data_IF_552948785754
#
_entry.id   IF_552948785754
#
_cell.length_a   1.000
_cell.length_b   1.000
_cell.length_c   1.000
_cell.angle_alpha   90.00
_cell.angle_beta   90.00
_cell.angle_gamma   90.00
#
_symmetry.space_group_name_H-M   'P 1'
#
loop_
_entity.id
_entity.type
_entity.pdbx_description
1 polymer ?
#
# COMPACT_ATOMS: atom_id res chain seq x y z
N UNK A 1 0.84 20.86 -4.52
CA UNK A 1 -0.25 19.50 -3.82
C UNK A 1 1.18 18.73 -3.58
N UNK A 2 2.01 18.59 -4.15
CA UNK A 2 3.39 17.49 -3.70
C UNK A 2 3.58 17.22 -2.40
N UNK A 3 3.36 18.25 -1.44
CA UNK A 3 3.82 18.73 -0.07
C UNK A 3 2.47 17.81 0.85
N UNK A 4 1.46 17.89 0.38
CA UNK A 4 0.24 17.05 0.98
C UNK A 4 -0.03 15.89 0.91
N UNK A 5 0.54 14.82 -0.01
CA UNK A 5 0.52 13.70 -0.34
C UNK A 5 1.83 13.01 0.91
N UNK A 6 3.15 13.84 0.59
CA UNK A 6 3.77 13.17 1.49
C UNK A 6 4.51 11.91 0.82
N UNK A 7 5.54 11.14 1.44
CA UNK A 7 6.54 10.05 1.15
C UNK A 7 4.99 9.00 0.78
N UNK A 8 5.00 8.38 -0.28
CA UNK A 8 4.01 7.22 -0.03
C UNK A 8 2.63 7.66 0.54
N UNK A 9 2.27 8.48 0.56
CA UNK A 9 0.68 9.02 1.30
C UNK A 9 0.69 9.21 2.72
N UNK A 10 1.98 9.49 3.45
CA UNK A 10 2.09 8.93 4.73
C UNK A 10 0.82 10.55 5.24
N UNK A 11 1.57 11.44 4.79
CA UNK A 11 1.21 12.96 5.34
C UNK A 11 -0.49 12.82 5.00
N UNK A 12 -0.91 12.00 3.63
CA UNK A 12 -2.54 12.08 4.07
C UNK A 12 -3.03 11.78 4.71
N UNK A 13 -2.59 10.21 5.19
CA UNK A 13 -3.09 9.75 6.67
C UNK A 13 -3.02 9.97 7.37
N UNK A 14 -1.86 10.65 7.52
CA UNK A 14 -2.05 11.92 8.97
C UNK A 14 -2.96 12.97 9.14
N UNK A 15 -2.73 13.73 8.16
CA UNK A 15 -4.28 14.71 7.82
C UNK A 15 -5.29 14.17 8.11
N UNK A 16 -5.50 12.82 7.39
CA UNK A 16 -7.03 12.44 7.32
C UNK A 16 -7.37 12.35 8.85
N UNK A 17 -6.44 11.18 9.87
CA UNK A 17 -6.55 11.07 10.88
C UNK A 17 -7.02 12.09 11.96
N UNK A 18 -5.94 13.10 11.94
CA UNK A 18 -5.60 14.76 12.53
C UNK A 18 -7.23 15.04 12.72
N UNK A 19 -8.14 15.37 10.96
CA UNK A 19 -9.37 15.90 10.50
C UNK A 19 -10.52 14.88 11.11
N UNK A 20 -9.92 14.13 11.00
CA UNK A 20 -11.43 12.55 11.74
C UNK A 20 -11.30 13.07 13.30
N UNK A 21 -10.62 13.48 13.84
CA UNK A 21 -10.11 13.43 15.36
C UNK A 21 -10.95 14.66 15.70
N UNK A 22 -10.28 16.05 15.37
CA UNK A 22 -11.14 17.27 15.17
C UNK A 22 -12.57 17.61 14.77
N UNK A 23 -13.17 16.30 13.76
CA UNK A 23 -13.92 16.64 13.57
C UNK A 23 -15.22 15.83 14.59
N UNK A 24 -14.73 14.78 15.26
CA UNK A 24 -15.81 14.17 16.26
C UNK A 24 -15.64 14.40 17.63
N UNK A 25 -14.29 15.62 17.65
CA UNK A 25 -14.14 15.22 19.22
C UNK A 25 -15.11 15.69 20.08
N UNK A 26 -16.06 16.55 19.71
CA UNK A 26 -17.61 16.83 20.84
C UNK A 26 -18.46 16.67 19.90
N UNK A 27 -18.66 15.63 19.41
CA UNK A 27 -19.98 14.57 18.89
C UNK A 27 -20.28 13.58 19.49
N UNK A 28 -20.15 13.61 20.77
CA UNK A 28 -20.26 12.26 21.58
C UNK A 28 -21.98 11.79 21.78
N UNK A 29 -22.59 12.66 21.34
CA UNK A 29 -24.38 13.11 21.40
C UNK A 29 -24.82 13.08 20.20
N UNK A 30 -24.35 13.56 19.17
CA UNK A 30 -24.58 13.58 17.60
C UNK A 30 -24.21 12.79 17.02
N UNK A 31 -23.60 11.49 17.25
CA UNK A 31 -23.21 10.84 16.40
C UNK A 31 -22.32 10.82 15.33
N UNK A 32 -20.92 9.88 15.67
CA UNK A 32 -19.86 9.55 14.69
C UNK A 32 -19.77 10.03 12.89
N UNK A 33 -18.58 10.65 12.70
CA UNK A 33 -19.45 11.21 11.33
C UNK A 33 -17.60 10.85 10.79
N UNK A 34 -17.74 9.81 9.63
CA UNK A 34 -16.94 9.68 8.73
C UNK A 34 -16.33 10.52 7.65
N UNK A 35 -15.08 10.93 7.87
CA UNK A 35 -14.38 11.85 7.23
C UNK A 35 -13.43 11.40 6.47
N UNK A 36 -13.58 11.38 5.17
CA UNK A 36 -12.43 10.66 4.33
C UNK A 36 -11.60 11.79 3.35
N UNK A 37 -10.68 11.99 3.44
CA UNK A 37 -9.47 13.07 2.99
C UNK A 37 -8.88 12.18 1.56
N UNK A 38 -9.50 12.69 0.60
CA UNK A 38 -8.79 12.40 -0.75
C UNK A 38 -8.32 13.44 -1.51
N UNK A 39 -7.00 13.07 -1.86
CA UNK A 39 -6.40 14.48 -3.10
C UNK A 39 -6.83 13.98 -4.05
N UNK A 40 -7.67 13.85 -5.27
CA UNK A 40 -7.76 13.73 -6.84
C UNK A 40 -7.41 12.16 -6.99
N UNK A 41 -8.01 11.01 -6.33
CA UNK A 41 -8.06 9.09 -6.22
C UNK A 41 -6.84 9.35 -6.47
N UNK A 42 -6.05 9.98 -5.59
CA UNK A 42 -4.10 9.46 -5.02
C UNK A 42 -4.05 8.26 -4.56
N UNK A 43 -5.51 7.58 -3.64
CA UNK A 43 -5.30 6.31 -3.50
C UNK A 43 -5.96 5.30 -4.59
N UNK A 44 -6.42 4.96 -5.41
CA UNK A 44 -6.67 4.68 -6.48
C UNK A 44 -5.74 4.26 -7.25
N UNK A 45 -4.81 5.63 -8.39
CA UNK A 45 -3.97 5.87 -8.59
C UNK A 45 -2.39 4.90 -8.19
N UNK A 46 -2.20 5.44 -6.52
CA UNK A 46 -1.72 4.42 -6.15
C UNK A 46 -1.59 3.10 -6.06
N UNK A 47 -2.57 2.48 -5.54
CA UNK A 47 -3.20 1.06 -5.63
C UNK A 47 -2.77 0.87 -7.29
N UNK A 48 -3.11 1.25 -8.40
CA UNK A 48 -2.73 0.83 -9.60
C UNK A 48 -1.63 0.91 -10.14
N UNK A 49 -0.38 1.97 -9.31
CA UNK A 49 0.43 1.54 -9.58
C UNK A 49 1.58 0.63 -9.14
N UNK A 50 0.72 0.25 -7.41
CA UNK A 50 1.60 -0.73 -7.04
C UNK A 50 0.94 -1.92 -7.84
N UNK A 51 -0.01 -2.59 -8.29
CA UNK A 51 -0.51 -3.62 -9.05
C UNK A 51 0.02 -4.09 -10.15
N UNK A 52 0.92 -2.99 -10.83
CA UNK A 52 1.29 -2.73 -12.08
C UNK A 52 2.64 -3.10 -11.91
N UNK A 53 3.41 -2.76 -10.71
CA UNK A 53 4.55 -2.88 -10.18
C UNK A 53 4.90 -4.25 -10.14
N UNK A 54 3.61 -5.11 -8.99
CA UNK A 54 3.80 -6.38 -8.57
C UNK A 54 3.83 -7.00 -10.02
N UNK A 55 3.05 -6.95 -10.87
CA UNK A 55 2.92 -7.68 -12.25
C UNK A 55 4.56 -7.91 -12.84
N UNK A 56 5.14 -6.54 -13.33
CA UNK A 56 5.82 -6.42 -13.90
C UNK A 56 7.21 -7.59 -13.35
N UNK A 57 7.32 -6.82 -11.81
CA UNK A 57 8.62 -7.75 -10.92
C UNK A 57 8.26 -8.98 -10.62
N UNK A 58 6.84 -10.21 -10.95
CA UNK A 58 6.63 -10.81 -11.04
C UNK A 58 6.88 -11.90 -12.30
N UNK A 59 6.60 -11.23 -13.43
CA UNK A 59 6.89 -11.61 -14.56
C UNK A 59 8.91 -11.77 -14.96
N UNK A 60 9.36 -10.38 -14.41
CA UNK A 60 10.72 -10.81 -13.98
C UNK A 60 11.30 -11.76 -13.30
N UNK A 61 10.76 -12.07 -12.44
CA UNK A 61 11.27 -12.85 -11.35
C UNK A 61 11.03 -14.69 -12.21
N UNK A 62 9.72 -14.80 -12.62
CA UNK A 62 9.54 -16.06 -13.31
C UNK A 62 10.25 -15.97 -14.84
N UNK A 63 11.17 -15.01 -15.44
CA UNK A 63 11.72 -15.38 -16.86
C UNK A 63 13.24 -15.20 -16.36
N UNK A 64 13.70 -14.98 -14.59
CA UNK A 64 14.60 -14.85 -14.17
C UNK A 64 15.50 -16.14 -13.40
N UNK A 65 14.38 -16.52 -12.58
CA UNK A 65 14.41 -17.43 -11.50
C UNK A 65 14.85 -16.76 -10.51
N UNK A 66 14.74 -15.20 -10.55
CA UNK A 66 15.72 -14.67 -9.05
C UNK A 66 14.99 -13.82 -8.67
N UNK A 67 14.92 -13.96 -7.43
CA UNK A 67 13.40 -13.27 -6.17
C UNK A 67 14.06 -11.46 -6.36
N UNK A 68 12.98 -11.08 -6.31
CA UNK A 68 13.03 -9.45 -6.46
C UNK A 68 12.39 -9.12 -5.07
N UNK A 69 12.92 -7.90 -3.92
CA UNK A 69 12.72 -7.44 -2.78
C UNK A 69 11.85 -6.41 -3.45
N UNK A 70 10.91 -5.90 -2.49
CA UNK A 70 10.13 -4.68 -2.99
C UNK A 70 10.44 -3.73 -2.21
N UNK A 71 10.67 -2.53 -2.11
CA UNK A 71 10.74 -1.17 -1.10
C UNK A 71 9.71 -1.44 -0.09
N UNK A 72 10.24 -1.13 1.40
CA UNK A 72 9.31 -1.00 2.88
C UNK A 72 8.14 -0.61 2.50
N UNK A 73 6.89 -1.01 2.65
CA UNK A 73 5.90 -0.34 2.64
C UNK A 73 4.84 -0.50 3.61
N UNK A 74 3.79 0.12 3.92
CA UNK A 74 2.63 0.26 5.35
C UNK A 74 1.99 -1.52 4.58
N UNK A 75 1.23 -1.57 5.65
CA UNK A 75 0.37 -3.12 5.96
C UNK A 75 -0.36 -3.06 4.58
N UNK A 76 -1.28 -1.90 4.09
CA UNK A 76 -2.23 -2.30 3.31
C UNK A 76 -1.93 -1.93 1.77
N UNK A 77 -0.54 -1.28 1.87
CA UNK A 77 0.28 -1.23 0.26
C UNK A 77 0.71 -3.27 0.30
N UNK A 78 1.51 -3.32 1.30
CA UNK A 78 1.61 -4.83 1.24
C UNK A 78 0.61 -5.95 0.94
N UNK A 79 -0.82 -6.09 1.45
CA UNK A 79 -1.73 -6.40 1.04
C UNK A 79 -2.70 -6.52 -0.56
N UNK A 80 -1.94 -5.26 -0.84
CA UNK A 80 -2.33 -4.94 -2.08
C UNK A 80 -1.47 -5.82 -3.43
N UNK A 81 -0.34 -6.01 -2.55
CA UNK A 81 0.60 -6.57 -3.86
C UNK A 81 0.20 -8.03 -3.17
N UNK A 82 0.33 -8.70 -2.43
CA UNK A 82 -0.01 -10.10 -2.38
C UNK A 82 -1.66 -9.92 -2.92
N UNK A 83 -2.26 -9.75 -2.70
CA UNK A 83 -3.40 -9.87 -3.78
C UNK A 83 -3.77 -9.42 -5.41
N UNK A 84 -2.85 -8.60 -5.69
CA UNK A 84 -2.10 -8.74 -6.95
C UNK A 84 -1.76 -9.87 -8.09
N UNK A 85 -0.89 -10.53 -6.95
CA UNK A 85 -0.68 -11.62 -7.42
C UNK A 85 -0.90 -12.73 -7.15
N UNK A 86 -1.69 -12.76 -6.71
CA UNK A 86 -2.70 -14.32 -5.90
C UNK A 86 -3.00 -14.72 -7.29
N UNK A 87 -2.90 -15.41 -7.26
CA UNK A 87 -2.91 -16.96 -8.55
C UNK A 87 -1.67 -16.46 -9.66
N UNK A 88 -1.18 -15.46 -9.75
CA UNK A 88 0.01 -15.58 -11.04
C UNK A 88 1.13 -16.31 -10.56
N UNK A 89 1.04 -17.28 -12.22
CA UNK A 89 1.41 -18.63 -11.80
C UNK A 89 2.70 -17.95 -12.28
N UNK A 90 3.33 -19.10 -11.68
CA UNK A 90 5.33 -19.20 -11.20
C UNK A 90 6.45 -18.37 -10.58
N UNK A 91 5.21 -17.64 -9.55
CA UNK A 91 5.91 -16.72 -8.30
C UNK A 91 5.09 -17.30 -7.32
N UNK A 92 5.99 -16.77 -5.84
CA UNK A 92 4.96 -16.72 -5.02
C UNK A 92 5.43 -15.44 -4.13
N UNK A 93 5.00 -15.31 -3.28
CA UNK A 93 5.14 -13.89 -2.35
C UNK A 93 5.29 -14.30 -0.40
N UNK A 94 6.30 -13.40 0.27
CA UNK A 94 5.75 -13.20 1.48
C UNK A 94 6.38 -11.81 1.89
N UNK A 95 6.34 -11.43 3.16
CA UNK A 95 6.83 -10.47 3.71
C UNK A 95 8.17 -10.70 4.55
N UNK A 96 8.95 -10.01 4.62
CA UNK A 96 10.00 -9.86 5.31
C UNK A 96 10.66 -8.71 5.96
N UNK A 97 11.60 -8.36 7.19
CA UNK A 97 11.90 -7.32 7.85
C UNK A 97 10.88 -7.03 8.69
N UNK A 98 11.19 -6.14 9.75
CA UNK A 98 10.46 -5.38 10.71
C UNK A 98 9.95 -4.22 10.23
N UNK A 99 9.09 -3.47 11.07
CA UNK A 99 8.01 -2.28 10.59
C UNK A 99 9.25 -1.47 11.66
N UNK A 100 9.53 0.23 10.56
CA UNK A 100 9.08 -0.08 9.35
C UNK A 100 9.74 -0.07 7.79
N UNK A 101 10.76 -1.05 8.08
CA UNK A 101 11.33 -1.71 6.76
C UNK A 101 10.73 -2.59 6.03
N UNK A 102 9.86 -3.10 6.48
CA UNK A 102 8.75 -4.54 6.32
C UNK A 102 8.48 -4.48 5.23
N UNK A 103 8.78 -5.17 4.02
CA UNK A 103 8.58 -5.46 2.54
C UNK A 103 7.85 -6.64 2.12
N UNK A 104 7.36 -6.79 0.49
CA UNK A 104 7.39 -7.90 0.66
C UNK A 104 8.27 -8.75 -0.62
N UNK A 105 8.86 -9.71 -0.66
CA UNK A 105 9.40 -10.20 -1.78
C UNK A 105 9.22 -11.21 -2.57
N UNK A 106 8.97 -10.98 -3.75
CA UNK A 106 8.31 -12.01 -5.13
C UNK A 106 9.53 -13.07 -4.99
N UNK A 107 9.35 -14.55 -5.30
CA UNK A 107 10.56 -15.67 -5.78
C UNK A 107 9.45 -16.21 -6.40
N UNK A 108 10.51 -16.95 -7.16
CA UNK A 108 10.10 -17.82 -8.27
C UNK A 108 9.07 -19.32 -7.43
N UNK A 109 7.71 -19.66 -7.95
CA UNK A 109 7.58 -20.97 -7.55
C UNK A 109 8.11 -21.95 -7.72
N UNK A 110 8.20 -23.02 -6.68
CA UNK A 110 8.92 -24.47 -6.96
C UNK A 110 8.44 -24.76 -7.64
#
# INVERSE_FOLDING_TARGET
>A
MGLLIGRRGETLDAMQYLVSLVANKNRKEEGYVRVTLDTEGYRSRREETLKRLARKNATQVRQTGRAIAMEPMNPYERRILHSALQGFAGVTTHSEGEEPNRHVVITPAK
#
